data_IF_184607551285
#
_entry.id   IF_184607551285
#
_cell.length_a   1.000
_cell.length_b   1.000
_cell.length_c   1.000
_cell.angle_alpha   90.00
_cell.angle_beta   90.00
_cell.angle_gamma   90.00
#
_symmetry.space_group_name_H-M   'P 1'
#
loop_
_entity.id
_entity.type
_entity.pdbx_description
1 polymer ?
#
# COMPACT_ATOMS: atom_id res chain seq x y z
N UNK A 1 36.47 39.75 -25.95
CA UNK A 1 34.84 39.67 -25.41
C UNK A 1 34.95 38.06 -24.79
N UNK A 2 35.46 37.92 -23.88
CA UNK A 2 35.03 36.53 -23.67
C UNK A 2 34.22 36.12 -23.06
N UNK A 3 33.40 35.03 -23.77
CA UNK A 3 32.13 34.79 -23.34
C UNK A 3 32.45 33.23 -22.01
N UNK A 4 32.29 33.91 -21.08
CA UNK A 4 32.75 33.02 -19.63
C UNK A 4 31.14 32.02 -19.79
N UNK A 5 31.17 30.65 -19.91
CA UNK A 5 30.20 29.96 -19.50
C UNK A 5 29.93 29.82 -18.40
N UNK A 6 28.67 30.41 -17.68
CA UNK A 6 28.39 30.75 -16.71
C UNK A 6 28.01 28.93 -15.68
N UNK A 7 28.64 28.60 -15.32
CA UNK A 7 28.49 27.33 -14.15
C UNK A 7 27.11 28.09 -13.23
N UNK A 8 26.27 28.15 -13.75
CA UNK A 8 24.91 28.13 -12.96
C UNK A 8 24.95 26.61 -12.64
N UNK A 9 25.12 26.16 -11.75
CA UNK A 9 24.10 24.94 -11.04
C UNK A 9 22.97 25.05 -10.64
N UNK A 10 21.78 25.08 -10.85
CA UNK A 10 20.88 25.00 -10.95
C UNK A 10 20.43 23.61 -10.67
N UNK A 11 20.55 23.59 -9.31
CA UNK A 11 20.13 22.31 -8.71
C UNK A 11 18.87 22.43 -8.33
N UNK A 12 17.99 22.47 -9.22
CA UNK A 12 16.86 22.20 -9.52
C UNK A 12 16.36 20.21 -9.33
N UNK A 13 16.41 19.87 -8.00
CA UNK A 13 16.21 18.74 -6.88
C UNK A 13 14.50 18.77 -7.78
N UNK A 14 14.57 17.76 -8.40
CA UNK A 14 12.61 17.72 -9.18
C UNK A 14 12.03 17.28 -7.84
N UNK A 15 11.25 17.92 -7.68
CA UNK A 15 10.22 17.89 -6.42
C UNK A 15 9.88 16.23 -6.24
N UNK A 16 10.32 15.73 -5.61
CA UNK A 16 10.55 14.16 -5.52
C UNK A 16 8.78 13.76 -5.70
N UNK A 17 8.97 13.09 -7.30
CA UNK A 17 7.53 12.51 -7.86
C UNK A 17 7.07 11.62 -6.83
N UNK A 18 6.52 11.54 -5.64
CA UNK A 18 5.49 11.24 -4.47
C UNK A 18 4.32 10.08 -5.13
N UNK A 19 4.14 10.04 -6.44
CA UNK A 19 3.05 9.56 -7.01
C UNK A 19 3.83 8.28 -8.36
N UNK A 20 5.34 8.49 -8.03
CA UNK A 20 5.76 7.38 -9.08
C UNK A 20 7.20 6.87 -8.21
N UNK A 21 7.19 7.12 -7.19
CA UNK A 21 8.71 6.42 -6.24
C UNK A 21 7.81 5.04 -6.27
N UNK A 22 8.77 4.12 -6.70
CA UNK A 22 8.41 2.46 -7.05
C UNK A 22 7.91 1.97 -5.53
N UNK A 23 7.60 2.90 -4.09
CA UNK A 23 7.39 2.49 -3.04
C UNK A 23 6.19 1.16 -2.91
N UNK A 24 6.21 -0.34 -2.70
CA UNK A 24 4.90 -1.05 -2.14
C UNK A 24 4.52 -0.50 -0.28
N UNK A 25 4.98 0.86 -0.87
CA UNK A 25 4.41 1.74 0.31
C UNK A 25 2.86 1.60 0.85
N UNK A 26 1.98 1.94 0.08
CA UNK A 26 0.52 1.60 0.08
C UNK A 26 0.38 -0.03 0.13
N UNK A 27 0.85 -0.95 0.22
CA UNK A 27 0.41 -1.93 -0.25
C UNK A 27 0.96 -2.85 1.52
N UNK A 28 2.30 -1.89 2.03
CA UNK A 28 2.37 -2.48 3.13
C UNK A 28 1.75 -2.25 4.44
N UNK A 29 1.60 -1.26 4.25
CA UNK A 29 1.24 0.22 5.09
C UNK A 29 -0.48 -1.03 5.24
N UNK A 30 -1.38 -1.09 3.80
CA UNK A 30 -2.89 -2.23 4.26
C UNK A 30 -2.67 -3.37 4.97
N UNK A 31 -1.05 -4.13 4.67
CA UNK A 31 -0.93 -5.26 5.18
C UNK A 31 -0.58 -4.92 6.81
N UNK A 32 -0.03 -3.92 7.18
CA UNK A 32 0.33 -3.53 8.91
C UNK A 32 -1.12 -3.48 9.54
N UNK A 33 -1.93 -2.44 9.06
CA UNK A 33 -3.06 -2.30 9.86
C UNK A 33 -3.94 -3.45 9.38
N UNK A 34 -3.83 -4.29 8.62
CA UNK A 34 -4.62 -5.74 8.71
C UNK A 34 -3.94 -6.40 10.07
N UNK A 35 -2.64 -6.19 10.02
CA UNK A 35 -2.30 -7.34 11.15
C UNK A 35 -2.69 -6.87 12.50
N UNK A 36 -2.87 -5.67 12.20
CA UNK A 36 -2.89 -4.63 13.68
C UNK A 36 -4.08 -5.68 14.29
N UNK A 37 -5.37 -5.03 13.10
CA UNK A 37 -6.54 -5.74 13.50
C UNK A 37 -6.67 -7.07 13.88
N UNK A 38 -6.24 -8.02 13.48
CA UNK A 38 -5.90 -9.25 13.41
C UNK A 38 -5.80 -9.61 14.77
N UNK A 39 -4.53 -8.66 15.16
CA UNK A 39 -3.90 -9.00 16.89
C UNK A 39 -4.64 -8.54 17.40
N UNK A 40 -5.11 -7.23 17.48
CA UNK A 40 -6.01 -6.26 18.23
C UNK A 40 -7.70 -7.62 18.57
N UNK A 41 -8.00 -7.99 17.68
CA UNK A 41 -8.80 -9.27 17.60
C UNK A 41 -8.79 -10.43 18.42
N UNK A 42 -7.31 -11.31 18.29
CA UNK A 42 -6.71 -12.15 18.77
C UNK A 42 -7.05 -11.63 20.20
N UNK A 43 -6.56 -10.78 20.69
CA UNK A 43 -6.00 -10.41 21.79
C UNK A 43 -7.52 -9.59 22.44
N UNK A 44 -7.80 -9.07 22.09
CA UNK A 44 -9.57 -8.85 22.91
C UNK A 44 -11.09 -9.85 23.16
N UNK A 45 -11.10 -10.40 21.97
CA UNK A 45 -11.95 -11.36 21.68
C UNK A 45 -11.58 -12.91 21.70
N UNK A 46 -10.04 -13.38 20.99
CA UNK A 46 -9.80 -14.97 21.58
C UNK A 46 -9.85 -15.70 19.88
N UNK A 47 -10.57 -16.87 20.20
CA UNK A 47 -11.40 -17.34 18.88
C UNK A 47 -12.33 -16.18 17.64
N UNK A 48 -13.11 -15.85 18.34
CA UNK A 48 -14.17 -15.11 17.76
C UNK A 48 -13.69 -13.45 17.10
N UNK A 49 -12.98 -13.24 17.74
CA UNK A 49 -12.23 -12.24 17.00
C UNK A 49 -11.60 -12.72 15.77
N UNK A 50 -10.37 -13.86 16.01
CA UNK A 50 -10.02 -14.33 14.47
C UNK A 50 -10.81 -14.87 13.84
N UNK A 51 -12.09 -14.79 13.86
CA UNK A 51 -13.35 -15.21 12.67
C UNK A 51 -13.74 -14.11 12.08
N UNK A 52 -13.97 -13.51 12.96
CA UNK A 52 -14.28 -11.46 12.26
C UNK A 52 -13.40 -11.11 11.09
N UNK A 53 -12.43 -11.13 11.29
CA UNK A 53 -11.34 -10.64 10.24
C UNK A 53 -11.20 -12.11 9.19
N UNK A 54 -11.25 -13.29 9.24
CA UNK A 54 -11.15 -14.11 8.60
C UNK A 54 -12.58 -14.15 7.64
N UNK A 55 -13.42 -13.47 8.11
CA UNK A 55 -14.93 -13.82 7.27
C UNK A 55 -15.01 -12.53 6.33
N UNK A 56 -14.33 -11.31 6.20
CA UNK A 56 -14.24 -10.15 5.75
C UNK A 56 -13.35 -10.82 4.33
N UNK A 57 -12.09 -11.29 5.15
CA UNK A 57 -10.66 -11.77 4.24
C UNK A 57 -11.50 -13.23 3.07
N UNK A 58 -12.31 -14.29 3.68
CA UNK A 58 -12.88 -14.89 2.54
C UNK A 58 -14.16 -14.15 1.41
N UNK A 59 -14.62 -13.09 2.12
CA UNK A 59 -15.64 -12.34 1.32
C UNK A 59 -14.96 -11.81 -0.21
N UNK A 60 -13.52 -11.32 0.56
CA UNK A 60 -13.04 -10.52 -0.61
C UNK A 60 -12.02 -11.04 -1.63
N UNK A 61 -11.70 -12.48 -0.95
CA UNK A 61 -11.44 -13.56 -2.25
C UNK A 61 -12.37 -14.31 -3.44
N UNK A 62 -13.52 -14.82 -2.35
CA UNK A 62 -14.61 -14.80 -3.28
C UNK A 62 -15.17 -13.70 -4.02
N UNK A 63 -14.90 -12.37 -4.02
CA UNK A 63 -15.16 -11.51 -4.68
C UNK A 63 -14.29 -11.40 -6.06
N UNK A 64 -13.29 -11.71 -5.40
CA UNK A 64 -11.39 -11.71 -6.24
C UNK A 64 -11.88 -13.14 -7.64
N UNK A 65 -12.57 -14.32 -7.00
CA UNK A 65 -13.03 -15.36 -7.70
C UNK A 65 -14.22 -15.10 -8.84
N UNK A 66 -15.19 -14.48 -8.50
CA UNK A 66 -16.51 -14.24 -9.36
C UNK A 66 -16.16 -13.01 -10.09
N UNK A 67 -15.21 -12.33 -9.77
CA UNK A 67 -14.42 -10.71 -10.49
C UNK A 67 -13.87 -12.40 -11.95
N UNK A 68 -12.77 -12.66 -11.48
CA UNK A 68 -11.94 -14.01 -12.49
C UNK A 68 -12.78 -14.46 -13.23
N UNK A 69 -13.89 -15.31 -12.75
CA UNK A 69 -14.31 -16.22 -13.39
C UNK A 69 -15.82 -15.41 -14.39
N UNK A 70 -16.33 -14.25 -13.94
CA UNK A 70 -17.32 -13.52 -15.10
C UNK A 70 -16.45 -12.77 -16.30
N UNK A 71 -15.44 -13.20 -16.01
CA UNK A 71 -14.77 -12.58 -17.31
C UNK A 71 -14.39 -11.31 -17.42
N UNK A 72 -12.87 -10.75 -16.62
CA UNK A 72 -11.74 -10.17 -17.36
C UNK A 72 -10.67 -10.46 -17.72
#
# INVERSE_FOLDING_TARGET
MTDTPDTRSEDHKPAGNWRNAEEPWPFWAGVLVFLNIVVFAAMNYGLPGLVTVMVPAAIGMLIVVLLIATGR
#
